data_IF_016662103024
#
_entry.id   IF_016662103024
#
_cell.length_a   1.000
_cell.length_b   1.000
_cell.length_c   1.000
_cell.angle_alpha   90.00
_cell.angle_beta   90.00
_cell.angle_gamma   90.00
#
_symmetry.space_group_name_H-M   'P 1'
#
loop_
_entity.id
_entity.type
_entity.pdbx_description
1 polymer ?
#
# COMPACT_ATOMS: atom_id res chain seq x y z
N UNK A 1 -45.15 3.63 13.47
CA UNK A 1 -44.45 3.33 12.48
C UNK A 1 -43.02 4.14 12.39
N UNK A 2 -42.37 3.47 12.41
CA UNK A 2 -40.46 4.24 11.58
C UNK A 2 -40.87 4.64 10.11
N UNK A 3 -40.79 5.97 10.06
CA UNK A 3 -40.14 6.81 9.23
C UNK A 3 -38.62 6.51 8.56
N UNK A 4 -39.39 5.84 7.41
CA UNK A 4 -37.89 5.90 6.16
C UNK A 4 -36.87 6.95 6.11
N UNK A 5 -35.70 6.71 6.88
CA UNK A 5 -34.59 8.08 6.76
C UNK A 5 -34.51 8.60 5.74
N UNK A 6 -34.29 9.55 5.70
CA UNK A 6 -33.67 10.36 4.25
C UNK A 6 -32.51 10.14 3.21
N UNK A 7 -33.25 10.14 2.06
CA UNK A 7 -32.04 9.71 1.13
C UNK A 7 -30.54 10.20 1.16
N UNK A 8 -30.37 12.01 1.83
CA UNK A 8 -29.36 12.27 1.65
C UNK A 8 -28.52 11.87 2.98
N UNK A 9 -29.35 11.71 4.15
CA UNK A 9 -28.59 11.06 5.27
C UNK A 9 -28.22 9.24 5.12
N UNK A 10 -29.09 8.59 4.32
CA UNK A 10 -28.20 7.64 4.04
C UNK A 10 -27.15 7.83 3.15
N UNK A 11 -26.85 8.73 2.02
CA UNK A 11 -25.56 9.10 1.02
C UNK A 11 -24.70 9.22 2.34
N UNK A 12 -24.99 10.76 2.93
CA UNK A 12 -23.79 10.64 4.37
C UNK A 12 -23.59 9.75 5.11
N UNK A 13 -24.25 8.97 6.12
CA UNK A 13 -23.84 7.74 6.20
C UNK A 13 -22.90 6.83 5.57
N UNK A 14 -23.23 6.11 4.58
CA UNK A 14 -22.51 5.20 3.51
C UNK A 14 -20.85 5.96 3.16
N UNK A 15 -20.96 7.62 2.98
CA UNK A 15 -19.89 8.31 2.72
C UNK A 15 -18.74 8.07 4.09
N UNK A 16 -19.35 8.45 5.40
CA UNK A 16 -18.67 7.86 6.41
C UNK A 16 -17.87 6.47 6.67
N UNK A 17 -19.36 6.16 6.15
CA UNK A 17 -18.74 4.62 6.66
C UNK A 17 -17.40 3.95 6.06
N UNK A 18 -17.05 4.21 4.40
CA UNK A 18 -16.17 4.27 3.57
C UNK A 18 -15.35 5.03 4.08
N UNK A 19 -15.22 6.24 4.81
CA UNK A 19 -13.79 6.70 5.66
C UNK A 19 -13.62 6.76 6.83
N UNK A 20 -14.31 6.38 7.80
CA UNK A 20 -14.23 5.99 8.95
C UNK A 20 -15.06 5.05 9.53
N UNK A 21 -15.12 3.56 8.94
CA UNK A 21 -16.15 2.57 9.29
C UNK A 21 -16.50 2.27 10.72
N UNK A 22 -15.39 2.29 11.75
CA UNK A 22 -15.16 1.69 12.92
C UNK A 22 -15.86 3.09 13.85
N UNK A 23 -16.06 4.12 13.43
CA UNK A 23 -16.43 5.56 14.31
C UNK A 23 -17.87 5.65 13.55
N UNK A 24 -18.14 5.53 12.73
CA UNK A 24 -19.68 5.36 11.85
C UNK A 24 -20.28 4.13 12.56
N UNK A 25 -19.65 3.02 12.68
CA UNK A 25 -20.74 1.80 13.02
C UNK A 25 -20.37 1.88 14.67
N UNK A 26 -19.88 2.88 15.46
CA UNK A 26 -19.97 3.11 16.86
C UNK A 26 -21.16 4.12 16.76
N UNK A 27 -21.32 4.94 15.49
CA UNK A 27 -22.52 6.18 15.45
C UNK A 27 -23.73 5.52 15.33
N UNK A 28 -23.98 4.30 14.47
CA UNK A 28 -25.07 3.31 13.86
C UNK A 28 -25.33 2.49 15.00
N UNK A 29 -24.54 1.56 15.27
CA UNK A 29 -24.36 0.21 15.74
C UNK A 29 -24.38 -0.27 16.69
N UNK A 30 -24.34 0.53 17.65
CA UNK A 30 -25.02 -0.40 19.34
C UNK A 30 -26.04 -0.07 20.33
N UNK A 31 -26.99 -0.09 18.92
CA UNK A 31 -28.10 -1.25 19.07
C UNK A 31 -29.43 -1.00 19.96
N UNK A 32 -29.40 0.31 20.47
CA UNK A 32 -30.50 0.67 21.37
C UNK A 32 -31.21 2.31 20.58
N UNK A 33 -31.90 2.63 20.49
CA UNK A 33 -32.94 3.55 20.12
C UNK A 33 -32.79 4.26 21.52
N UNK A 34 -32.79 3.78 23.10
CA UNK A 34 -32.74 4.86 23.96
C UNK A 34 -31.45 5.21 24.39
N UNK A 35 -30.47 4.91 23.67
CA UNK A 35 -28.62 4.79 24.03
C UNK A 35 -28.28 6.88 24.24
N UNK A 36 -29.26 7.65 23.41
CA UNK A 36 -29.04 8.89 23.27
C UNK A 36 -29.41 9.39 24.45
N UNK A 37 -30.39 9.08 25.66
CA UNK A 37 -31.03 10.32 26.56
C UNK A 37 -29.91 9.25 27.83
N UNK A 38 -29.74 7.83 27.86
CA UNK A 38 -28.84 7.19 28.65
C UNK A 38 -27.39 6.26 28.12
N UNK A 39 -26.61 7.06 28.59
CA UNK A 39 -25.37 6.47 27.68
C UNK A 39 -24.77 4.95 27.99
N UNK A 40 -25.31 4.38 27.01
CA UNK A 40 -25.59 2.70 26.64
C UNK A 40 -23.98 2.68 26.25
N UNK A 41 -23.18 2.14 27.96
CA UNK A 41 -22.11 1.62 28.04
C UNK A 41 -21.90 0.01 27.09
N UNK A 42 -21.03 0.19 25.67
CA UNK A 42 -20.54 -0.29 24.96
C UNK A 42 -20.06 -2.05 25.47
N UNK A 43 -20.87 -2.75 25.81
CA UNK A 43 -20.06 -4.14 26.17
C UNK A 43 -18.38 -3.83 25.37
N UNK A 44 -17.55 -4.65 26.67
CA UNK A 44 -16.45 -4.80 26.10
C UNK A 44 -16.37 -5.22 24.58
N UNK A 45 -16.94 -6.60 24.66
CA UNK A 45 -16.94 -7.60 23.40
C UNK A 45 -17.02 -6.68 22.11
N UNK A 46 -18.37 -5.84 22.18
CA UNK A 46 -18.56 -5.08 21.04
C UNK A 46 -17.29 -3.61 20.87
N UNK A 47 -16.81 -3.36 22.18
CA UNK A 47 -16.11 -2.47 21.75
C UNK A 47 -14.43 -3.26 20.98
N UNK A 48 -14.12 -4.28 21.82
CA UNK A 48 -12.81 -5.44 20.99
C UNK A 48 -13.05 -5.08 19.61
N UNK A 49 -14.56 -5.72 19.45
CA UNK A 49 -14.40 -6.03 17.95
C UNK A 49 -14.60 -4.56 16.70
N UNK A 50 -15.23 -3.86 17.09
CA UNK A 50 -15.28 -2.22 16.72
C UNK A 50 -14.07 -1.00 16.82
N UNK A 51 -13.31 -1.28 17.67
CA UNK A 51 -12.49 -0.28 18.24
C UNK A 51 -11.15 -0.53 18.70
N UNK A 52 -11.60 -1.42 19.29
CA UNK A 52 -10.08 -2.00 20.28
C UNK A 52 -9.71 -1.45 21.57
N UNK A 53 -9.77 -2.44 22.41
CA UNK A 53 -9.26 -1.56 23.75
C UNK A 53 -7.91 -0.81 23.53
N UNK A 54 -7.37 -0.99 24.89
CA UNK A 54 -5.74 -0.06 25.24
C UNK A 54 -5.03 -1.49 24.60
N UNK A 55 -4.01 -1.06 23.69
CA UNK A 55 -2.76 -1.96 23.91
C UNK A 55 -2.27 -2.85 24.65
N UNK A 56 -1.70 -3.45 25.13
CA UNK A 56 -1.78 -4.56 25.96
C UNK A 56 -0.05 -4.75 26.45
N UNK A 57 0.61 -4.56 25.07
CA UNK A 57 2.29 -4.98 24.79
C UNK A 57 3.25 -4.64 26.21
N UNK A 58 2.69 -3.32 26.60
CA UNK A 58 4.03 -3.18 27.94
C UNK A 58 3.00 -1.89 28.95
N UNK A 59 3.75 -1.93 29.71
CA UNK A 59 3.42 -0.62 30.91
C UNK A 59 3.94 0.46 29.77
N UNK A 60 3.18 1.70 29.60
CA UNK A 60 3.49 2.58 28.57
C UNK A 60 2.91 2.48 27.24
N UNK A 61 2.56 1.42 26.92
CA UNK A 61 1.51 1.97 25.31
C UNK A 61 0.31 2.40 25.78
N UNK A 62 0.23 3.74 25.36
CA UNK A 62 -0.94 4.61 25.40
C UNK A 62 -1.85 4.51 23.93
N UNK A 63 -1.07 3.95 23.02
CA UNK A 63 -1.86 3.83 21.48
C UNK A 63 -3.31 2.66 21.50
N UNK A 64 -4.39 2.97 20.60
CA UNK A 64 -5.31 1.92 20.75
C UNK A 64 -4.67 0.67 19.78
N UNK A 65 -5.19 -0.60 20.57
CA UNK A 65 -5.24 -2.09 19.91
C UNK A 65 -6.24 -1.73 18.92
N UNK A 66 -5.87 -3.31 17.66
CA UNK A 66 -6.65 -2.86 16.83
C UNK A 66 -7.51 -4.05 16.99
N UNK A 67 -9.03 -3.66 15.95
CA UNK A 67 -9.78 -3.87 16.65
C UNK A 67 -9.54 -5.80 16.32
N UNK A 68 -10.44 -6.52 17.56
CA UNK A 68 -10.48 -7.97 17.10
C UNK A 68 -8.79 -8.34 18.08
N UNK A 69 -8.13 -7.33 18.35
CA UNK A 69 -6.65 -7.87 18.87
C UNK A 69 -6.55 -7.29 20.23
N UNK A 70 -5.14 -7.23 20.64
CA UNK A 70 -5.14 -6.83 21.84
C UNK A 70 -3.88 -5.86 22.24
N UNK A 71 -3.53 -5.88 20.83
CA UNK A 71 -2.40 -5.03 20.25
C UNK A 71 -2.56 -3.82 19.13
N UNK A 72 -1.50 -3.10 19.41
CA UNK A 72 -1.54 -1.66 18.38
C UNK A 72 -0.82 -1.72 17.13
N UNK A 73 -0.95 -0.97 16.24
CA UNK A 73 -0.23 -1.43 15.23
C UNK A 73 1.57 -1.49 15.38
N UNK A 74 1.74 -0.79 16.45
CA UNK A 74 3.13 -0.61 16.40
C UNK A 74 3.41 -2.01 16.91
N UNK A 75 2.85 -2.42 17.45
CA UNK A 75 3.45 -3.94 18.80
C UNK A 75 2.46 -4.89 18.37
N UNK A 76 1.83 -5.38 17.22
CA UNK A 76 0.70 -6.49 16.36
C UNK A 76 1.72 -7.34 16.55
N UNK A 77 3.14 -7.16 15.83
CA UNK A 77 3.65 -8.26 15.59
C UNK A 77 4.35 -8.81 16.60
N UNK A 78 4.52 -8.50 17.58
CA UNK A 78 5.34 -9.43 18.81
C UNK A 78 3.92 -9.72 19.70
N UNK A 79 2.60 -10.03 18.94
CA UNK A 79 1.50 -10.56 19.38
C UNK A 79 2.11 -12.14 18.81
N UNK A 80 2.35 -13.16 19.47
CA UNK A 80 2.56 -14.57 18.62
C UNK A 80 1.45 -15.52 17.73
N UNK A 81 0.50 -15.10 18.70
CA UNK A 81 -1.26 -15.34 18.36
C UNK A 81 -1.67 -15.10 16.94
N UNK A 82 -0.95 -13.96 16.52
CA UNK A 82 -1.45 -13.11 15.84
C UNK A 82 -1.46 -13.43 14.23
N UNK A 83 -2.21 -13.70 13.00
CA UNK A 83 -1.79 -14.32 11.89
C UNK A 83 -2.00 -13.90 10.44
N UNK A 84 -2.22 -12.44 10.61
CA UNK A 84 -2.80 -11.55 9.69
C UNK A 84 -1.91 -10.30 9.26
N UNK A 85 -0.61 -10.22 10.04
CA UNK A 85 0.36 -8.88 10.12
C UNK A 85 1.56 -9.73 9.39
N UNK A 86 2.02 -9.58 8.44
CA UNK A 86 3.41 -9.96 8.31
C UNK A 86 4.07 -8.63 8.10
N UNK A 87 5.51 -8.76 8.34
CA UNK A 87 6.97 -7.63 8.39
C UNK A 87 6.79 -7.15 7.20
N UNK A 88 7.04 -6.22 6.95
CA UNK A 88 7.43 -5.73 4.92
C UNK A 88 8.70 -5.90 4.30
N UNK A 89 8.99 -6.82 3.47
CA UNK A 89 9.64 -7.62 2.81
C UNK A 89 11.02 -5.89 2.26
N UNK A 90 10.43 -5.03 2.31
CA UNK A 90 10.87 -3.46 1.33
C UNK A 90 11.99 -3.56 2.70
N UNK A 91 13.26 -2.60 2.23
CA UNK A 91 14.45 -2.52 2.60
C UNK A 91 14.64 -0.61 2.99
N UNK A 92 14.66 -0.01 3.96
CA UNK A 92 15.22 1.30 4.09
C UNK A 92 16.77 1.33 3.47
N UNK A 93 17.15 2.90 3.50
CA UNK A 93 17.80 3.70 2.48
C UNK A 93 19.74 2.89 3.44
N UNK A 94 19.46 2.36 4.42
CA UNK A 94 20.51 2.38 5.01
C UNK A 94 21.26 0.60 5.01
N UNK A 95 19.90 0.32 3.93
CA UNK A 95 19.58 -1.59 3.60
C UNK A 95 19.38 -2.25 4.67
N UNK A 96 18.79 -1.55 5.80
CA UNK A 96 17.89 -2.78 6.48
C UNK A 96 17.01 -3.26 6.37
N UNK A 97 16.07 -4.09 6.74
CA UNK A 97 15.08 -4.57 6.63
C UNK A 97 13.86 -3.88 7.24
N UNK A 98 12.82 -3.44 6.89
CA UNK A 98 12.00 -3.04 7.04
C UNK A 98 11.26 -3.56 8.10
N UNK A 99 10.74 -3.36 9.19
CA UNK A 99 9.86 -3.55 10.33
C UNK A 99 8.27 -3.34 10.59
N UNK A 100 7.83 -3.00 9.64
CA UNK A 100 6.87 -2.21 9.61
C UNK A 100 5.24 -3.11 9.28
N UNK A 101 4.43 -3.74 10.50
CA UNK A 101 3.36 -4.83 9.72
C UNK A 101 2.88 -3.97 8.23
N UNK A 102 2.29 -5.30 7.84
CA UNK A 102 1.80 -5.30 6.84
C UNK A 102 0.51 -6.28 6.91
N UNK A 103 -0.83 -6.01 6.40
CA UNK A 103 -1.95 -6.79 5.94
C UNK A 103 -2.10 -6.38 4.53
N UNK A 104 -1.64 -7.62 3.98
CA UNK A 104 -1.79 -8.14 2.72
C UNK A 104 -1.74 -9.90 2.62
N UNK A 105 -2.63 -10.47 2.90
CA UNK A 105 -2.41 -11.93 2.69
C UNK A 105 -3.04 -12.24 0.95
N UNK A 106 -2.68 -11.28 -0.15
CA UNK A 106 -2.55 -11.54 -1.53
C UNK A 106 -1.96 -11.62 -2.03
N UNK A 107 -0.12 -11.50 -1.57
CA UNK A 107 0.84 -10.62 -2.17
C UNK A 107 2.19 -11.98 -1.33
N UNK A 108 3.31 -12.57 -2.36
CA UNK A 108 3.83 -13.19 -1.57
C UNK A 108 5.11 -12.47 -0.88
N UNK A 109 5.21 -11.06 -1.28
CA UNK A 109 6.10 -10.20 -0.36
C UNK A 109 5.50 -8.53 -0.05
N UNK A 110 4.98 -9.23 0.63
CA UNK A 110 3.90 -7.59 1.11
C UNK A 110 4.97 -6.34 1.30
N UNK A 111 4.93 -5.31 1.04
CA UNK A 111 5.10 -3.72 1.36
C UNK A 111 4.22 -2.90 2.05
N UNK A 112 4.87 -2.46 2.85
CA UNK A 112 4.05 -1.04 3.80
C UNK A 112 3.81 0.04 2.87
N UNK A 113 2.68 0.53 2.77
CA UNK A 113 2.27 2.01 2.12
C UNK A 113 3.53 2.65 1.54
N UNK A 114 4.56 3.12 2.14
CA UNK A 114 5.64 3.57 1.51
C UNK A 114 6.83 3.13 0.65
N UNK A 115 7.10 1.33 1.05
CA UNK A 115 7.92 0.72 0.08
C UNK A 115 6.67 0.87 -0.85
N UNK A 116 5.33 0.16 -0.57
CA UNK A 116 4.82 0.13 -2.08
C UNK A 116 4.60 1.67 -2.79
N UNK A 117 4.51 2.76 -2.02
CA UNK A 117 4.53 3.74 -2.93
C UNK A 117 5.67 4.46 -3.95
N UNK A 118 6.90 3.82 -3.56
CA UNK A 118 8.46 3.76 -3.66
C UNK A 118 8.82 3.13 -5.14
N UNK A 119 7.79 1.66 -5.04
CA UNK A 119 7.97 0.78 -6.08
C UNK A 119 7.05 1.06 -7.63
N UNK A 120 6.06 2.07 -7.09
CA UNK A 120 4.97 2.62 -8.13
C UNK A 120 5.62 3.34 -8.84
N UNK A 121 6.29 4.30 -8.39
CA UNK A 121 7.13 5.89 -7.87
C UNK A 121 7.87 5.53 -9.33
N UNK A 122 8.97 4.56 -9.13
CA UNK A 122 10.12 4.34 -9.91
C UNK A 122 9.55 3.41 -11.10
N UNK A 123 8.44 2.79 -11.27
CA UNK A 123 7.67 1.85 -12.36
C UNK A 123 7.19 3.15 -13.65
N UNK A 124 6.41 4.25 -12.71
CA UNK A 124 5.97 4.83 -13.55
C UNK A 124 7.24 5.90 -14.34
N UNK A 125 8.39 6.62 -13.25
CA UNK A 125 9.49 6.99 -13.75
C UNK A 125 10.19 6.44 -14.55
N UNK A 126 10.53 4.71 -14.87
CA UNK A 126 10.87 4.00 -15.80
C UNK A 126 10.14 3.88 -17.61
N UNK A 127 8.88 4.76 -17.35
CA UNK A 127 8.44 4.94 -19.03
C UNK A 127 8.26 5.66 -19.81
N UNK A 128 9.09 7.09 -18.82
CA UNK A 128 8.83 8.18 -19.35
C UNK A 128 10.39 8.11 -20.86
N UNK A 129 11.48 7.45 -20.70
CA UNK A 129 12.46 7.37 -21.74
C UNK A 129 12.25 6.09 -23.15
N UNK A 130 11.65 6.86 -23.91
CA UNK A 130 11.42 6.19 -25.50
C UNK A 130 10.54 6.78 -26.12
N UNK A 131 10.39 8.69 -26.11
CA UNK A 131 9.84 9.26 -27.36
C UNK A 131 10.65 9.81 -27.89
N UNK A 132 11.92 9.71 -28.74
CA UNK A 132 12.45 9.82 -30.24
C UNK A 132 11.68 9.64 -31.52
N UNK A 133 10.54 10.51 -31.70
CA UNK A 133 9.56 11.66 -32.59
C UNK A 133 8.32 12.52 -32.01
N UNK A 134 8.04 12.97 -32.42
CA UNK A 134 8.98 13.93 -34.12
C UNK A 134 7.73 15.27 -34.11
N UNK A 135 8.85 16.59 -34.66
CA UNK A 135 8.04 17.13 -35.80
C UNK A 135 9.12 18.23 -36.29
N UNK A 136 8.65 18.50 -37.42
CA UNK A 136 9.24 18.97 -38.81
C UNK A 136 8.81 20.25 -38.63
N UNK A 137 9.74 21.35 -38.92
CA UNK A 137 10.22 22.59 -39.62
C UNK A 137 11.20 23.59 -39.93
N UNK A 138 11.76 23.91 -40.97
CA UNK A 138 10.87 24.12 -42.27
C UNK A 138 11.77 24.77 -43.37
N UNK A 139 11.50 24.45 -44.49
CA UNK A 139 12.22 24.92 -45.86
C UNK A 139 12.91 25.91 -46.55
N UNK A 140 13.47 26.42 -47.22
CA UNK A 140 14.10 25.30 -48.55
C UNK A 140 15.90 25.68 -48.62
N UNK A 141 16.18 24.56 -49.24
CA UNK A 141 17.63 25.28 -49.76
C UNK A 141 18.24 24.23 -51.52
N UNK A 142 18.64 24.21 -52.05
CA UNK A 142 19.30 23.74 -53.70
C UNK A 142 20.74 23.56 -52.92
N UNK A 143 20.54 22.37 -54.20
CA UNK A 143 22.03 21.99 -54.93
C UNK A 143 23.12 20.69 -54.69
N UNK A 144 22.59 19.60 -55.23
CA UNK A 144 23.64 18.72 -56.13
C UNK A 144 24.95 18.26 -55.21
N UNK A 145 24.82 17.02 -55.47
CA UNK A 145 26.13 15.78 -55.91
C UNK A 145 27.34 15.74 -54.94
N UNK A 146 27.31 14.22 -54.68
CA UNK A 146 28.27 13.42 -55.47
C UNK A 146 29.51 13.29 -54.44
N UNK A 147 30.18 12.45 -53.25
CA UNK A 147 31.05 11.31 -54.00
C UNK A 147 31.30 10.27 -52.79
N UNK A 148 31.64 9.19 -53.01
CA UNK A 148 32.14 8.10 -52.95
C UNK A 148 33.32 8.27 -51.22
N UNK A 149 33.71 7.56 -50.28
CA UNK A 149 33.41 5.69 -50.68
C UNK A 149 33.71 4.96 -49.01
N UNK A 150 33.73 3.42 -49.17
CA UNK A 150 34.01 2.83 -48.36
C UNK A 150 35.03 3.05 -46.98
N UNK A 151 34.54 2.80 -45.99
CA UNK A 151 35.80 1.89 -45.33
C UNK A 151 34.63 0.40 -44.60
N UNK A 152 35.23 -0.48 -44.62
CA UNK A 152 35.21 -1.88 -43.82
C UNK A 152 35.24 -2.19 -42.35
N UNK A 153 34.45 -3.41 -41.82
CA UNK A 153 34.54 -3.93 -40.52
C UNK A 153 34.76 -3.11 -39.48
N UNK A 154 34.41 -4.27 -38.20
CA UNK A 154 34.15 -5.79 -37.75
C UNK A 154 33.21 -5.67 -37.12
N UNK A 155 32.85 -7.17 -36.97
CA UNK A 155 32.02 -8.20 -36.38
C UNK A 155 32.17 -8.36 -34.60
N UNK A 156 31.40 -8.90 -33.87
CA UNK A 156 31.20 -9.61 -32.60
C UNK A 156 31.44 -8.66 -31.28
N UNK A 157 31.14 -9.94 -30.20
CA UNK A 157 29.96 -10.60 -29.84
C UNK A 157 29.49 -10.50 -28.84
N UNK A 158 28.50 -10.69 -27.95
CA UNK A 158 27.97 -10.87 -27.33
C UNK A 158 28.59 -12.85 -26.87
N UNK A 159 29.35 -12.62 -25.61
CA UNK A 159 28.50 -13.96 -24.52
C UNK A 159 28.00 -14.03 -23.41
N UNK A 160 26.80 -14.27 -22.76
CA UNK A 160 26.39 -15.28 -21.63
C UNK A 160 26.34 -16.64 -22.14
N UNK A 161 27.68 -17.42 -21.21
CA UNK A 161 27.46 -18.61 -21.08
C UNK A 161 28.86 -18.99 -20.87
N UNK A 162 28.65 -19.98 -19.48
CA UNK A 162 30.21 -20.81 -18.95
C UNK A 162 30.14 -19.89 -17.86
N UNK A 163 30.25 -20.39 -16.77
CA UNK A 163 31.19 -21.45 -16.07
C UNK A 163 29.92 -22.14 -15.28
N UNK A 164 29.75 -23.47 -15.00
CA UNK A 164 28.99 -24.15 -14.47
C UNK A 164 30.21 -25.97 -14.20
N UNK A 165 30.58 -26.44 -13.02
CA UNK A 165 31.25 -27.65 -13.02
C UNK A 165 32.94 -27.50 -12.64
N UNK A 166 32.76 -28.53 -11.74
CA UNK A 166 34.12 -28.84 -11.11
C UNK A 166 34.21 -28.58 -9.79
N UNK A 167 34.41 -29.04 -8.55
CA UNK A 167 34.76 -30.27 -8.39
C UNK A 167 34.57 -31.25 -7.18
N UNK A 168 33.84 -32.13 -7.52
CA UNK A 168 34.10 -33.50 -6.13
C UNK A 168 33.71 -33.26 -4.69
#
# INVERSE_FOLDING_TARGET
SAGEPSSELVAAVVRAARVVPNATAVLLGLGDPQAFTSASKMNRGARFLTTGEKCTYSEGCHNQALPATRHCLRHIMYNVDQRLFSHCTGRLEDNTQCNRPTFDPAHVSPLCPLHFGQVQANVIGSCSDTRHSRKKSRMLGMSRNSKRNNKKKKKTSSPLSMLQEDLR
#
